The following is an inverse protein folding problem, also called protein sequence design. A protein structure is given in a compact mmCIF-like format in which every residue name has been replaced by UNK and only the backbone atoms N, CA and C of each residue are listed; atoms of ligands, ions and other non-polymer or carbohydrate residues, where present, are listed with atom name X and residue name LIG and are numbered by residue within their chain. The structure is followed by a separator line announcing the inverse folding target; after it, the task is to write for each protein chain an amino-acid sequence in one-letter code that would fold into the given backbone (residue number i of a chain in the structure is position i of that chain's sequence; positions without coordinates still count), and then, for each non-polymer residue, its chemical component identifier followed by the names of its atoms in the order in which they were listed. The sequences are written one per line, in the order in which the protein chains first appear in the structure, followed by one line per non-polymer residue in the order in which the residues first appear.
data_IF_663006825443
#
_entry.id   IF_663006825443
#
_cell.length_a   1.000
_cell.length_b   1.000
_cell.length_c   1.000
_cell.angle_alpha   90.00
_cell.angle_beta   90.00
_cell.angle_gamma   90.00
#
_symmetry.space_group_name_H-M   'P 1'
#
loop_
_entity.id
_entity.type
_entity.pdbx_description
1 polymer ?
#
# COMPACT_ATOMS: atom_id res chain seq x y z
N UNK A 1 -3.58 17.60 8.22
CA UNK A 1 -2.85 17.83 9.94
C UNK A 1 -1.30 17.82 9.31
N UNK A 2 -0.96 16.62 8.68
CA UNK A 2 0.22 16.27 9.04
C UNK A 2 1.38 17.31 7.98
N UNK A 3 1.15 17.67 6.76
CA UNK A 3 1.71 18.62 5.81
C UNK A 3 1.65 19.96 6.47
N UNK A 4 0.32 20.23 7.09
CA UNK A 4 0.44 21.85 7.78
C UNK A 4 2.00 21.83 9.14
N UNK A 5 1.20 20.18 9.96
CA UNK A 5 2.32 20.22 10.93
C UNK A 5 3.94 20.06 10.61
N UNK A 6 4.21 19.54 9.37
CA UNK A 6 5.47 19.79 8.91
C UNK A 6 6.34 21.00 8.15
N UNK A 7 5.22 21.94 7.58
CA UNK A 7 5.31 23.26 7.07
C UNK A 7 5.92 24.29 8.38
N UNK A 8 4.75 24.46 9.74
CA UNK A 8 5.37 24.81 11.05
C UNK A 8 6.44 24.21 11.69
N UNK A 9 6.81 23.03 11.31
CA UNK A 9 8.01 22.83 11.91
C UNK A 9 9.31 23.06 11.06
N UNK A 10 8.90 23.15 10.39
CA UNK A 10 10.60 23.66 9.30
C UNK A 10 10.39 25.01 8.94
N UNK A 11 9.71 25.97 9.36
CA UNK A 11 9.44 27.18 8.89
C UNK A 11 8.68 27.69 7.45
N UNK A 12 8.52 26.22 6.45
CA UNK A 12 8.19 26.65 5.71
C UNK A 12 6.72 27.23 5.17
N UNK A 13 6.47 28.45 4.67
CA UNK A 13 4.90 28.69 3.70
C UNK A 13 3.84 27.47 3.40
N UNK A 14 3.09 26.98 3.96
CA UNK A 14 1.78 26.45 3.82
C UNK A 14 0.91 26.76 2.20
N UNK A 15 1.66 26.98 0.81
CA UNK A 15 1.43 27.50 -0.09
C UNK A 15 1.26 26.37 -1.17
N UNK A 16 0.58 26.89 -2.12
CA UNK A 16 0.44 26.32 -3.48
C UNK A 16 1.95 25.76 -4.38
N UNK A 17 2.67 27.24 -4.01
CA UNK A 17 4.29 27.54 -4.55
C UNK A 17 5.49 26.44 -3.71
N UNK A 18 4.94 26.67 -2.69
CA UNK A 18 6.11 25.11 -1.81
C UNK A 18 5.71 23.94 -1.54
N UNK A 19 4.29 23.90 -1.86
CA UNK A 19 4.06 22.32 -1.58
C UNK A 19 3.75 21.39 -3.11
N UNK A 20 3.48 20.46 -3.28
CA UNK A 20 3.90 19.29 -4.58
C UNK A 20 1.96 19.63 -4.56
N UNK A 21 1.53 19.91 -5.65
CA UNK A 21 0.19 20.42 -6.57
C UNK A 21 -0.47 19.36 -5.94
N UNK A 22 -0.49 17.42 -5.76
CA UNK A 22 -1.22 16.89 -5.26
C UNK A 22 -1.52 16.86 -4.08
N UNK A 23 -0.51 17.26 -2.94
CA UNK A 23 -0.71 18.03 -1.87
C UNK A 23 -1.03 18.66 -0.94
N UNK A 24 -1.14 19.73 -1.99
CA UNK A 24 -1.76 21.05 -1.81
C UNK A 24 -3.13 20.61 -1.52
N UNK A 25 -3.36 20.27 -3.14
CA UNK A 25 -4.94 19.60 -3.32
C UNK A 25 -5.86 19.19 -2.06
N UNK A 26 -4.46 17.48 -1.79
CA UNK A 26 -5.32 17.35 -0.16
C UNK A 26 -5.21 17.61 0.52
N UNK A 27 -4.23 18.81 0.69
CA UNK A 27 -4.85 19.77 2.08
C UNK A 27 -5.94 20.39 2.02
N UNK A 28 -5.97 21.20 0.70
CA UNK A 28 -6.68 22.13 0.58
C UNK A 28 -8.39 21.60 0.81
N UNK A 29 -8.81 19.74 0.36
CA UNK A 29 -9.83 18.85 0.73
C UNK A 29 -9.82 18.76 2.01
N UNK A 30 -8.87 18.49 2.91
CA UNK A 30 -8.46 17.98 4.05
C UNK A 30 -9.55 19.45 4.62
N UNK A 31 -8.87 20.92 4.64
CA UNK A 31 -9.67 22.20 5.33
C UNK A 31 -11.25 22.04 5.13
N UNK A 32 -11.83 21.34 4.16
CA UNK A 32 -13.45 21.59 3.69
C UNK A 32 -14.02 20.56 4.70
N UNK A 33 -13.38 19.23 5.08
CA UNK A 33 -14.00 18.61 5.98
C UNK A 33 -14.30 19.01 7.45
N UNK A 34 -14.96 18.50 7.51
CA UNK A 34 -16.10 18.65 8.82
C UNK A 34 -15.29 17.51 10.00
N UNK A 35 -15.55 18.02 11.52
CA UNK A 35 -15.10 16.61 12.50
C UNK A 35 -16.26 15.78 12.60
N UNK A 36 -17.33 16.16 12.02
CA UNK A 36 -18.50 15.04 11.88
C UNK A 36 -17.91 13.83 10.61
N UNK A 37 -17.91 14.65 9.19
CA UNK A 37 -16.84 14.10 8.23
C UNK A 37 -15.83 12.96 8.73
N UNK A 38 -15.09 13.29 9.68
CA UNK A 38 -14.07 12.92 10.58
C UNK A 38 -14.51 11.64 11.37
N UNK A 39 -15.52 11.64 12.32
CA UNK A 39 -16.29 10.85 13.03
C UNK A 39 -17.00 9.50 12.03
N UNK A 40 -18.12 10.26 11.31
CA UNK A 40 -18.58 9.06 10.37
C UNK A 40 -17.44 8.35 9.22
N UNK A 41 -16.02 8.31 8.79
CA UNK A 41 -15.07 7.86 8.90
C UNK A 41 -14.55 6.81 9.27
N UNK A 42 -14.10 7.26 10.68
CA UNK A 42 -13.93 6.41 11.81
C UNK A 42 -14.78 5.69 12.39
N UNK A 43 -16.07 5.76 11.83
CA UNK A 43 -17.05 4.55 12.48
C UNK A 43 -16.77 3.81 11.08
N UNK A 44 -16.96 4.41 10.01
CA UNK A 44 -17.32 2.96 8.72
C UNK A 44 -15.40 2.37 8.90
N UNK A 45 -14.53 3.17 9.21
CA UNK A 45 -12.77 2.07 9.71
C UNK A 45 -13.24 1.04 10.43
N UNK A 46 -13.87 1.71 11.93
CA UNK A 46 -14.12 0.22 12.81
C UNK A 46 -15.19 -0.43 12.38
N UNK A 47 -15.98 -0.29 11.26
CA UNK A 47 -16.78 -1.65 10.96
C UNK A 47 -16.18 -2.17 9.95
N UNK A 48 -15.16 -2.02 9.22
CA UNK A 48 -13.97 -2.47 8.22
C UNK A 48 -13.33 -3.27 9.28
N UNK A 49 -13.04 -3.26 10.40
CA UNK A 49 -12.09 -3.90 11.31
C UNK A 49 -12.64 -5.04 11.98
N UNK A 50 -13.93 -4.82 12.41
CA UNK A 50 -14.92 -5.92 12.80
C UNK A 50 -15.46 -6.99 11.73
N UNK A 51 -15.47 -6.41 10.43
CA UNK A 51 -15.61 -7.68 9.56
C UNK A 51 -14.66 -8.19 8.79
N UNK A 52 -13.19 -7.50 9.06
CA UNK A 52 -11.89 -8.39 8.62
C UNK A 52 -12.01 -9.32 10.03
N UNK A 53 -12.40 -8.23 10.93
CA UNK A 53 -12.16 -9.38 12.56
C UNK A 53 -12.72 -11.07 12.36
N UNK A 54 -13.85 -10.98 12.05
CA UNK A 54 -15.23 -12.10 11.89
C UNK A 54 -14.35 -12.80 10.73
N UNK A 55 -14.19 -12.16 9.34
CA UNK A 55 -13.26 -13.19 8.22
C UNK A 55 -12.02 -13.70 8.56
N UNK A 56 -11.26 -13.56 9.58
CA UNK A 56 -10.09 -14.41 9.83
C UNK A 56 -10.40 -15.14 11.15
N UNK A 57 -12.07 -15.75 11.49
CA UNK A 57 -12.40 -16.28 12.40
C UNK A 57 -12.11 -17.71 11.76
N UNK A 58 -12.51 -18.21 10.93
CA UNK A 58 -12.23 -19.25 9.85
C UNK A 58 -11.14 -19.24 8.59
N UNK A 59 -10.60 -18.37 8.83
CA UNK A 59 -9.13 -17.91 7.82
C UNK A 59 -8.05 -18.06 8.56
N UNK A 60 -6.69 -18.62 7.92
CA UNK A 60 -5.48 -18.36 8.78
C UNK A 60 -5.15 -17.17 8.14
N UNK A 61 -4.89 -17.96 6.45
CA UNK A 61 -3.98 -16.69 5.52
C UNK A 61 -5.19 -16.34 4.41
N UNK A 62 -5.52 -15.03 4.24
CA UNK A 62 -5.70 -14.41 3.05
C UNK A 62 -5.03 -14.48 2.14
N UNK A 63 -4.84 -14.91 0.89
CA UNK A 63 -3.41 -14.66 -0.16
C UNK A 63 -4.40 -13.60 -1.27
N UNK A 64 -3.67 -12.63 -1.64
CA UNK A 64 -4.24 -11.85 -2.79
C UNK A 64 -3.15 -11.13 -3.81
N UNK A 65 -3.28 -11.05 -4.62
CA UNK A 65 -2.28 -10.04 -5.71
C UNK A 65 -1.93 -8.92 -5.00
N UNK A 66 -0.42 -8.14 -5.14
CA UNK A 66 0.19 -6.72 -4.76
C UNK A 66 -0.15 -6.16 -5.59
N UNK A 67 -0.55 -6.25 -6.75
CA UNK A 67 -0.72 -5.39 -7.91
C UNK A 67 -2.22 -6.25 -8.61
N UNK A 68 -2.90 -5.23 -9.18
CA UNK A 68 -4.06 -5.60 -10.22
C UNK A 68 -3.28 -5.84 -11.57
N UNK A 69 -2.35 -5.96 -11.82
CA UNK A 69 -1.64 -5.99 -13.35
C UNK A 69 0.02 -6.10 -13.51
N UNK A 70 0.94 -5.58 -13.82
CA UNK A 70 2.45 -5.59 -14.07
C UNK A 70 2.17 -4.36 -13.66
N UNK A 71 3.79 -4.50 -12.99
CA UNK A 71 4.39 -2.96 -12.76
C UNK A 71 4.33 -1.67 -13.85
N UNK A 72 3.66 -0.85 -13.31
CA UNK A 72 3.61 0.36 -14.16
C UNK A 72 5.35 0.51 -14.65
N UNK A 73 5.45 1.40 -15.65
CA UNK A 73 6.10 1.54 -16.40
C UNK A 73 6.78 2.85 -15.54
N UNK A 74 8.03 3.33 -15.30
CA UNK A 74 8.70 4.50 -14.81
C UNK A 74 8.16 5.29 -15.72
N UNK A 75 7.65 6.60 -14.42
CA UNK A 75 7.24 7.92 -15.35
C UNK A 75 5.82 7.83 -15.49
N UNK A 76 5.44 6.73 -15.92
CA UNK A 76 3.84 6.65 -16.26
C UNK A 76 3.09 7.44 -15.09
N UNK A 77 3.41 7.88 -13.96
CA UNK A 77 2.78 8.46 -12.64
C UNK A 77 3.10 9.81 -12.66
N UNK A 78 2.91 10.97 -12.73
CA UNK A 78 2.92 12.31 -13.20
C UNK A 78 2.18 13.05 -11.81
N UNK A 79 3.17 12.87 -10.37
CA UNK A 79 3.17 13.43 -9.25
C UNK A 79 2.81 14.79 -9.14
N UNK A 80 3.01 15.34 -10.40
CA UNK A 80 2.30 17.05 -10.80
C UNK A 80 1.20 16.94 -11.58
N UNK A 81 0.37 16.20 -11.94
CA UNK A 81 -0.97 15.89 -12.15
C UNK A 81 -1.61 16.38 -11.61
N UNK A 82 -3.49 16.49 -12.18
CA UNK A 82 -4.01 16.69 -10.88
C UNK A 82 -4.49 16.08 -10.04
N UNK A 83 -5.62 16.16 -8.80
CA UNK A 83 -5.70 15.39 -8.14
C UNK A 83 -6.50 14.08 -8.38
N UNK A 84 -7.44 14.40 -9.20
CA UNK A 84 -8.51 13.31 -10.04
C UNK A 84 -7.47 11.84 -10.83
N UNK A 85 -6.58 12.55 -11.82
CA UNK A 85 -5.79 12.06 -12.72
C UNK A 85 -4.88 11.27 -12.10
N UNK A 86 -4.44 11.59 -10.54
CA UNK A 86 -3.75 10.94 -9.65
C UNK A 86 -4.32 9.69 -9.25
N UNK A 87 -5.54 9.93 -8.46
CA UNK A 87 -6.11 9.41 -7.94
C UNK A 87 -6.80 8.17 -9.12
N UNK A 88 -6.78 8.14 -9.99
CA UNK A 88 -7.53 7.32 -11.50
C UNK A 88 -6.64 6.51 -11.32
N UNK A 89 -5.59 6.85 -11.86
CA UNK A 89 -4.15 5.88 -12.02
C UNK A 89 -3.83 4.89 -10.99
N UNK A 90 -3.47 5.53 -9.93
CA UNK A 90 -3.18 5.09 -8.46
C UNK A 90 -3.99 4.12 -7.76
N UNK A 91 -5.73 4.57 -7.89
CA UNK A 91 -6.69 3.61 -6.89
C UNK A 91 -7.23 3.05 -7.90
N UNK A 92 -7.86 3.40 -9.25
CA UNK A 92 -8.89 3.18 -10.10
C UNK A 92 -8.28 1.84 -10.96
N UNK A 93 -7.35 1.68 -11.77
CA UNK A 93 -6.91 1.26 -12.81
C UNK A 93 -5.61 0.30 -12.75
N UNK A 94 -4.82 0.23 -11.47
CA UNK A 94 -3.63 0.15 -11.40
C UNK A 94 -2.82 -0.87 -10.18
N UNK A 95 -3.10 -0.04 -8.91
CA UNK A 95 -1.79 0.24 -8.49
C UNK A 95 -2.00 -1.29 -7.71
N UNK A 96 -3.11 -1.10 -6.66
CA UNK A 96 -2.80 -1.86 -5.29
C UNK A 96 -4.71 -2.08 -4.72
N UNK A 97 -5.36 -2.45 -5.27
CA UNK A 97 -6.74 -2.62 -4.67
C UNK A 97 -7.05 -3.27 -3.25
N UNK A 98 -6.01 -4.17 -3.28
CA UNK A 98 -6.20 -5.16 -2.25
C UNK A 98 -5.49 -5.04 -0.94
N UNK A 99 -4.30 -4.19 -0.98
CA UNK A 99 -3.62 -3.67 0.18
C UNK A 99 -3.98 -2.53 1.34
N UNK A 100 -4.73 -1.53 0.61
CA UNK A 100 -4.81 -0.40 1.47
C UNK A 100 -6.01 -1.24 2.39
N UNK A 101 -6.69 -2.01 2.73
CA UNK A 101 -7.83 -2.06 3.22
C UNK A 101 -7.37 -2.42 4.50
N UNK A 102 -5.97 -3.23 4.68
CA UNK A 102 -5.14 -4.17 5.54
C UNK A 102 -4.45 -2.88 5.68
N UNK A 103 -3.88 -1.69 5.78
CA UNK A 103 -3.23 -0.71 6.37
C UNK A 103 -4.39 -0.16 7.27
N UNK A 104 -5.89 0.02 7.01
CA UNK A 104 -6.98 0.71 7.78
C UNK A 104 -7.07 -0.32 8.90
N UNK A 105 -7.65 -1.53 8.63
CA UNK A 105 -7.94 -2.67 9.55
C UNK A 105 -6.90 -3.07 10.73
N UNK A 106 -5.61 -3.06 10.14
CA UNK A 106 -3.99 -3.30 11.14
C UNK A 106 -3.94 -5.00 11.13
N UNK A 107 -4.29 -5.54 9.90
CA UNK A 107 -4.01 -6.70 9.80
C UNK A 107 -2.41 -7.03 9.24
N UNK A 108 -1.79 -7.56 10.00
CA UNK A 108 -0.24 -8.38 10.00
C UNK A 108 -0.49 -8.73 7.94
N UNK A 109 0.52 -7.97 7.08
CA UNK A 109 0.54 -8.50 5.65
C UNK A 109 1.92 -9.24 5.40
N UNK A 110 2.51 -9.45 4.70
CA UNK A 110 3.47 -10.08 4.03
C UNK A 110 3.57 -9.92 2.31
N UNK A 111 4.18 -9.30 1.56
CA UNK A 111 4.65 -9.31 -0.17
C UNK A 111 5.56 -10.53 0.37
N UNK A 112 5.68 -11.35 -0.51
CA UNK A 112 6.48 -12.10 -1.28
C UNK A 112 6.42 -12.62 -2.67
N UNK A 113 7.74 -13.00 -3.32
CA UNK A 113 8.03 -13.46 -4.66
C UNK A 113 6.96 -14.70 -5.01
N UNK A 114 6.30 -15.06 -5.86
CA UNK A 114 5.80 -15.99 -6.20
C UNK A 114 5.90 -16.49 -7.63
N UNK A 115 6.50 -15.73 -8.75
CA UNK A 115 6.84 -16.42 -9.74
C UNK A 115 7.73 -15.30 -10.53
N UNK A 116 8.66 -15.90 -11.22
CA UNK A 116 9.62 -14.85 -12.22
C UNK A 116 10.18 -15.49 -13.42
N UNK A 117 8.89 -14.69 -14.21
CA UNK A 117 8.75 -14.93 -15.64
C UNK A 117 10.50 -14.39 -16.09
N UNK A 118 10.65 -15.31 -17.40
CA UNK A 118 12.24 -14.90 -18.18
C UNK A 118 12.18 -13.77 -18.42
N UNK A 119 11.14 -12.96 -19.12
CA UNK A 119 11.05 -11.78 -19.68
C UNK A 119 10.00 -10.71 -18.75
N UNK A 120 10.74 -10.46 -17.68
CA UNK A 120 9.43 -9.42 -16.58
C UNK A 120 10.11 -9.20 -15.43
N UNK A 121 9.60 -8.49 -14.88
CA UNK A 121 10.19 -8.53 -13.35
C UNK A 121 9.07 -9.45 -12.37
N UNK A 122 9.57 -9.79 -11.46
CA UNK A 122 9.01 -10.75 -10.43
C UNK A 122 7.50 -10.26 -10.13
N UNK A 123 6.87 -11.41 -10.03
CA UNK A 123 5.69 -11.23 -9.81
C UNK A 123 5.57 -11.92 -8.13
N UNK A 124 4.96 -10.24 -7.05
CA UNK A 124 4.74 -10.74 -5.83
C UNK A 124 2.72 -11.19 -5.65
N UNK A 125 3.15 -12.06 -4.02
CA UNK A 125 1.29 -12.21 -3.90
C UNK A 125 1.44 -11.56 -2.11
N UNK A 126 0.62 -11.08 -1.53
CA UNK A 126 0.15 -10.62 -0.56
C UNK A 126 -0.43 -11.64 0.22
N UNK A 127 0.01 -12.25 1.39
CA UNK A 127 -0.42 -12.94 2.35
C UNK A 127 -0.35 -12.17 3.73
N UNK A 128 -1.91 -12.08 4.09
CA UNK A 128 -2.11 -11.71 5.25
C UNK A 128 -3.05 -12.77 6.00
N UNK A 129 -2.36 -12.17 7.63
CA UNK A 129 -3.28 -13.16 8.88
C UNK A 129 -4.31 -12.61 9.68
N UNK A 130 -4.55 -13.22 10.41
CA UNK A 130 -5.06 -12.65 11.51
C UNK A 130 -4.49 -11.08 12.69
N UNK A 131 -5.12 -10.52 13.28
CA UNK A 131 -4.31 -9.32 13.85
C UNK A 131 -3.53 -9.99 14.96
N UNK A 132 -2.61 -9.73 14.94
CA UNK A 132 -1.24 -10.23 16.13
C UNK A 132 -0.59 -11.46 15.50
N UNK A 133 -1.30 -12.10 14.38
CA UNK A 133 -0.61 -13.27 14.11
C UNK A 133 0.45 -12.68 12.77
N UNK A 134 1.42 -12.19 13.12
CA UNK A 134 3.01 -12.08 12.02
C UNK A 134 3.58 -13.36 12.04
N UNK A 135 3.43 -14.58 13.42
CA UNK A 135 4.02 -15.78 13.26
C UNK A 135 3.64 -16.74 12.71
N UNK A 136 1.88 -16.62 12.19
CA UNK A 136 1.69 -17.72 11.13
C UNK A 136 2.18 -16.89 9.77
N UNK A 137 2.26 -15.88 9.52
CA UNK A 137 2.82 -15.14 7.74
C UNK A 137 4.18 -15.46 7.81
N UNK A 138 5.10 -15.17 9.27
CA UNK A 138 6.79 -15.37 8.88
C UNK A 138 6.98 -17.06 8.91
N UNK A 139 5.98 -17.71 8.96
CA UNK A 139 5.97 -19.33 9.17
C UNK A 139 5.91 -19.62 7.46
N UNK A 140 4.13 -19.30 7.50
CA UNK A 140 4.36 -19.73 5.61
C UNK A 140 4.89 -19.31 4.65
N UNK A 141 5.85 -17.51 4.81
CA UNK A 141 7.18 -17.04 3.86
C UNK A 141 7.72 -18.00 4.09
N UNK A 142 8.15 -18.49 5.06
CA UNK A 142 9.74 -19.58 5.30
C UNK A 142 9.20 -21.08 4.66
N UNK A 143 8.17 -21.37 4.67
CA UNK A 143 7.61 -23.03 4.00
C UNK A 143 7.68 -22.98 2.71
N UNK A 144 6.84 -21.75 2.20
CA UNK A 144 6.98 -21.15 0.71
C UNK A 144 8.18 -20.95 0.02
N UNK A 145 9.47 -19.87 0.88
CA UNK A 145 10.41 -19.90 0.45
C UNK A 145 11.36 -21.64 0.32
N UNK A 146 11.29 -22.07 1.39
CA UNK A 146 11.76 -23.57 1.21
C UNK A 146 11.36 -24.68 0.16
N UNK A 147 10.49 -24.41 -0.51
CA UNK A 147 9.77 -24.99 -1.50
C UNK A 147 9.88 -24.28 -2.71
N UNK A 148 9.94 -23.20 -2.55
CA UNK A 148 10.63 -22.63 -4.03
C UNK A 148 11.14 -21.42 -3.64
N UNK A 149 12.83 -21.61 -3.67
CA UNK A 149 13.66 -20.95 -3.38
C UNK A 149 14.24 -19.88 -4.05
N UNK A 150 13.91 -17.93 -3.56
CA UNK A 150 14.39 -17.21 -4.76
C UNK A 150 15.42 -16.90 -4.51
N UNK A 151 16.35 -16.64 -3.27
CA UNK A 151 17.78 -16.06 -3.63
C UNK A 151 18.36 -16.32 -4.33
N UNK A 152 18.46 -16.83 -5.61
CA UNK A 152 19.34 -17.15 -6.36
C UNK A 152 18.58 -16.23 -7.86
N UNK A 153 17.45 -15.49 -7.70
CA UNK A 153 16.64 -14.79 -8.85
C UNK A 153 17.54 -13.51 -8.47
N UNK A 154 18.59 -13.08 -9.06
CA UNK A 154 19.05 -11.88 -9.33
C UNK A 154 19.49 -11.11 -10.28
N UNK A 155 18.73 -9.62 -10.00
CA UNK A 155 19.14 -8.92 -11.41
C UNK A 155 20.82 -8.87 -12.15
N UNK A 156 20.36 -8.75 -13.47
CA UNK A 156 21.96 -8.58 -14.30
C UNK A 156 22.81 -7.43 -13.52
N UNK A 157 22.25 -6.28 -13.12
CA UNK A 157 22.52 -5.19 -11.83
C UNK A 157 21.85 -5.90 -10.97
N UNK A 158 23.25 -6.41 -9.87
CA UNK A 158 23.47 -6.30 -8.47
C UNK A 158 24.56 -6.20 -8.21
N UNK A 159 24.68 -5.69 -6.13
CA UNK A 159 25.76 -5.28 -5.85
C UNK A 159 26.83 -6.24 -5.55
N UNK A 160 26.37 -7.36 -5.53
CA UNK A 160 27.56 -8.56 -5.71
C UNK A 160 28.44 -8.48 -7.01
N UNK A 161 27.80 -7.88 -8.35
CA UNK A 161 28.50 -8.27 -9.04
C UNK A 161 29.93 -7.02 -9.10
N UNK A 162 29.96 -6.11 -8.66
CA UNK A 162 30.70 -4.99 -8.28
C UNK A 162 31.74 -4.94 -6.92
#
# INVERSE_FOLDING_TARGET
AAVRSACESTGIALSEETIEPHLWSITRRGNELSSFDLLRAQGALATSQREMGRFFENVDVFLTPVLNGPPLQAGSLEMFSSLPLFWQKFAGDALSPFVGIFNVTGQPAASIPALFPEDGPPVGVQLVAKFGREDTLLSLAGQIEAAAPWANHRPAIHASNF
#
